data_IF_428878401537
#
_entry.id   IF_428878401537
#
_cell.length_a   1.000
_cell.length_b   1.000
_cell.length_c   1.000
_cell.angle_alpha   90.00
_cell.angle_beta   90.00
_cell.angle_gamma   90.00
#
_symmetry.space_group_name_H-M   'P 1'
#
loop_
_entity.id
_entity.type
_entity.pdbx_description
1 polymer ?
#
# COMPACT_ATOMS: atom_id res chain seq x y z
N UNK A 1 11.36 12.91 2.53
CA UNK A 1 10.08 13.24 1.83
C UNK A 1 9.21 14.44 3.20
N UNK A 2 8.51 15.00 3.12
CA UNK A 2 7.71 15.77 4.30
C UNK A 2 6.69 14.71 4.13
N UNK A 3 6.55 14.61 6.03
CA UNK A 3 5.37 13.98 6.58
C UNK A 3 4.29 14.73 6.62
N UNK A 4 4.32 15.57 6.80
CA UNK A 4 3.01 16.07 6.13
C UNK A 4 2.14 16.28 4.84
N UNK A 5 2.42 16.21 3.90
CA UNK A 5 2.13 16.14 2.51
C UNK A 5 1.67 14.31 2.35
N UNK A 6 2.39 13.82 3.27
CA UNK A 6 2.08 12.81 3.22
C UNK A 6 0.68 12.30 4.27
N UNK A 7 0.72 12.53 5.16
CA UNK A 7 -0.42 12.64 5.90
C UNK A 7 -1.58 13.06 5.42
N UNK A 8 -1.44 14.27 4.72
CA UNK A 8 -2.37 14.46 3.45
C UNK A 8 -3.15 13.65 2.57
N UNK A 9 -2.30 13.41 1.71
CA UNK A 9 -2.59 12.50 0.98
C UNK A 9 -3.16 11.03 1.40
N UNK A 10 -2.86 10.85 2.47
CA UNK A 10 -3.34 9.68 2.61
C UNK A 10 -4.61 10.08 3.92
N UNK A 11 -4.73 11.05 4.12
CA UNK A 11 -6.53 11.35 4.36
C UNK A 11 -7.21 11.13 3.35
N UNK A 12 -6.76 11.85 2.60
CA UNK A 12 -7.79 11.71 1.18
C UNK A 12 -8.32 10.40 0.87
N UNK A 13 -7.23 9.43 0.78
CA UNK A 13 -7.15 8.29 -0.21
C UNK A 13 -8.55 7.56 -0.14
N UNK A 14 -9.12 6.91 -1.03
CA UNK A 14 -10.05 5.95 -0.47
C UNK A 14 -10.20 4.81 -1.23
N UNK A 15 -10.83 4.11 -1.06
CA UNK A 15 -11.20 2.36 -1.22
C UNK A 15 -10.94 2.56 -2.87
N UNK A 16 -11.93 3.66 -3.69
CA UNK A 16 -12.09 3.24 -5.34
C UNK A 16 -11.00 3.78 -5.77
N UNK A 17 -9.84 4.88 -4.96
CA UNK A 17 -8.68 4.76 -5.09
C UNK A 17 -7.57 3.82 -5.36
N UNK A 18 -7.72 3.24 -4.92
CA UNK A 18 -7.07 2.27 -4.53
C UNK A 18 -7.38 1.09 -5.69
N UNK A 19 -8.26 0.72 -5.84
CA UNK A 19 -9.05 0.08 -6.99
C UNK A 19 -8.54 0.32 -8.09
N UNK A 20 -8.89 1.62 -8.39
CA UNK A 20 -8.38 2.07 -9.71
C UNK A 20 -6.88 2.37 -10.21
N UNK A 21 -6.02 2.29 -8.78
CA UNK A 21 -4.73 2.52 -9.10
C UNK A 21 -4.36 0.72 -9.22
N UNK A 22 -4.71 -0.04 -8.56
CA UNK A 22 -4.88 -1.75 -9.05
C UNK A 22 -4.91 -1.76 -10.60
N UNK A 23 -6.12 -1.40 -11.23
CA UNK A 23 -6.14 -1.61 -12.54
C UNK A 23 -5.13 -1.37 -13.71
N UNK A 24 -5.17 0.28 -12.71
CA UNK A 24 -4.11 1.36 -13.57
C UNK A 24 -2.72 -0.09 -13.93
N UNK A 25 -2.21 -0.84 -12.54
CA UNK A 25 -0.81 -1.50 -12.27
C UNK A 25 -1.23 -3.01 -13.19
N UNK A 26 -2.50 -3.15 -13.83
CA UNK A 26 -2.65 -4.29 -14.25
C UNK A 26 -2.97 -5.39 -13.51
N UNK A 27 -3.60 -5.31 -12.27
CA UNK A 27 -4.59 -6.05 -11.48
C UNK A 27 -5.96 -5.68 -10.78
N UNK A 28 -6.71 -6.32 -11.04
CA UNK A 28 -8.47 -6.75 -10.14
C UNK A 28 -8.15 -6.99 -8.79
N UNK A 29 -8.17 -6.06 -7.91
CA UNK A 29 -8.13 -6.61 -6.43
C UNK A 29 -9.52 -7.09 -5.99
N UNK A 30 -9.28 -7.72 -5.17
CA UNK A 30 -10.31 -8.48 -4.33
C UNK A 30 -10.86 -7.88 -3.51
N UNK A 31 -12.35 -7.60 -3.04
CA UNK A 31 -12.87 -6.81 -2.09
C UNK A 31 -11.62 -6.82 -0.76
N UNK A 32 -12.01 -8.13 0.35
CA UNK A 32 -10.82 -8.07 1.05
C UNK A 32 -9.57 -7.78 0.94
N UNK A 33 -8.61 -7.33 -0.15
CA UNK A 33 -7.87 -7.09 -0.56
C UNK A 33 -7.39 -5.41 -0.71
N UNK A 34 -8.36 -4.78 -1.21
CA UNK A 34 -8.98 -3.60 -0.94
C UNK A 34 -9.33 -2.82 0.72
N UNK A 35 -9.80 -3.56 1.62
CA UNK A 35 -10.34 -3.49 3.04
C UNK A 35 -8.61 -3.53 3.61
N UNK A 36 -8.23 -4.29 2.93
CA UNK A 36 -6.44 -4.98 3.47
C UNK A 36 -5.71 -3.44 3.05
N UNK A 37 -5.70 -3.49 2.46
CA UNK A 37 -4.75 -2.28 1.97
C UNK A 37 -5.05 -1.02 2.55
N UNK A 38 -6.33 -0.61 2.56
CA UNK A 38 -7.29 0.71 2.97
C UNK A 38 -6.62 0.48 4.27
N UNK A 39 -6.98 -0.43 5.12
CA UNK A 39 -6.42 -0.26 6.52
C UNK A 39 -5.35 0.13 6.99
N UNK A 40 -4.44 -0.68 6.16
CA UNK A 40 -2.83 -0.58 6.11
C UNK A 40 -2.06 1.11 5.96
N UNK A 41 -2.79 1.70 4.86
CA UNK A 41 -2.58 3.29 4.11
C UNK A 41 -3.21 4.12 5.63
N UNK A 42 -4.38 4.05 5.76
CA UNK A 42 -5.10 4.78 7.08
C UNK A 42 -4.35 4.49 8.09
N UNK A 43 -4.05 3.13 8.84
CA UNK A 43 -3.75 3.08 9.90
C UNK A 43 -2.60 2.92 10.52
N UNK A 44 -1.37 2.66 9.00
CA UNK A 44 -0.36 1.83 9.77
C UNK A 44 1.07 2.82 8.78
N UNK A 45 0.76 3.70 8.55
CA UNK A 45 1.76 4.20 7.18
C UNK A 45 3.08 5.08 8.38
N UNK A 46 2.39 5.33 9.09
CA UNK A 46 4.02 5.57 9.78
C UNK A 46 4.84 4.58 10.00
N UNK A 47 4.51 3.16 10.67
CA UNK A 47 5.03 2.27 11.28
C UNK A 47 5.68 1.51 9.75
N UNK A 48 5.05 2.04 8.32
CA UNK A 48 5.50 1.62 7.02
C UNK A 48 6.29 2.31 6.94
N UNK A 49 6.77 3.86 7.48
CA UNK A 49 7.74 4.38 6.93
C UNK A 49 8.96 4.49 7.95
N UNK A 50 8.38 3.75 9.18
CA UNK A 50 9.72 3.52 10.13
C UNK A 50 10.11 2.02 9.28
N UNK A 51 9.53 0.76 8.98
CA UNK A 51 9.94 -0.28 9.05
C UNK A 51 8.80 -0.97 8.10
N UNK A 52 9.31 -0.60 6.87
CA UNK A 52 8.33 -1.18 5.86
C UNK A 52 8.38 -3.11 5.50
N UNK A 53 9.82 -3.45 6.03
CA UNK A 53 9.68 -4.97 6.01
C UNK A 53 8.99 -5.36 6.62
N UNK A 54 8.43 -5.16 7.70
CA UNK A 54 7.67 -5.85 8.74
C UNK A 54 6.49 -5.86 8.27
N UNK A 55 5.74 -4.43 8.20
CA UNK A 55 4.70 -4.12 7.52
C UNK A 55 4.18 -5.05 6.34
N UNK A 56 5.14 -5.20 5.88
CA UNK A 56 4.89 -5.99 3.93
C UNK A 56 4.94 -7.37 4.29
N UNK A 57 5.79 -7.99 5.27
CA UNK A 57 5.47 -9.15 5.74
C UNK A 57 4.25 -9.53 6.15
N UNK A 58 3.31 -8.93 6.69
CA UNK A 58 2.16 -9.02 7.21
C UNK A 58 1.63 -8.56 6.29
N UNK A 59 1.45 -8.02 5.53
CA UNK A 59 0.62 -7.92 4.34
C UNK A 59 0.40 -9.19 3.55
N UNK A 60 1.76 -10.22 3.33
CA UNK A 60 1.78 -11.22 2.63
C UNK A 60 0.84 -12.50 2.93
N UNK A 61 0.58 -12.24 4.06
CA UNK A 61 -0.51 -13.50 4.66
C UNK A 61 -1.60 -13.00 4.85
N UNK A 62 -2.14 -11.91 3.98
CA UNK A 62 -3.28 -11.26 3.85
C UNK A 62 -3.80 -10.65 2.78
N UNK A 63 -3.50 -11.15 1.63
CA UNK A 63 -3.59 -10.91 0.32
C UNK A 63 -2.93 -12.01 -0.45
N UNK A 64 -3.71 -12.16 -2.05
CA UNK A 64 -3.18 -13.22 -2.93
C UNK A 64 -1.67 -12.66 -2.85
N UNK A 65 -0.83 -13.70 -3.53
CA UNK A 65 0.19 -13.82 -3.98
C UNK A 65 0.72 -12.97 -5.20
N UNK A 66 -0.07 -12.79 -5.99
CA UNK A 66 -0.25 -12.32 -7.47
C UNK A 66 -0.79 -10.48 -6.34
N UNK A 67 -1.12 -10.41 -5.67
CA UNK A 67 -1.77 -9.07 -5.19
C UNK A 67 0.00 -8.52 -4.55
N UNK A 68 0.28 -9.77 -3.36
CA UNK A 68 1.58 -8.88 -2.55
C UNK A 68 2.81 -8.94 -3.97
N UNK A 69 3.13 -9.53 -5.04
CA UNK A 69 3.99 -9.47 -6.11
C UNK A 69 3.97 -7.93 -6.54
N UNK A 70 2.95 -7.83 -6.90
CA UNK A 70 2.74 -6.39 -7.53
C UNK A 70 3.18 -5.53 -6.26
N UNK A 71 2.83 -5.52 -5.11
CA UNK A 71 2.71 -5.00 -3.97
C UNK A 71 4.38 -4.37 -4.08
N UNK A 72 4.81 -5.38 -4.25
CA UNK A 72 6.55 -6.06 -3.66
C UNK A 72 7.36 -4.83 -4.70
N UNK A 73 6.51 -5.40 -6.04
CA UNK A 73 7.40 -4.99 -7.71
C UNK A 73 7.18 -3.34 -7.16
N UNK A 74 6.01 -2.37 -6.97
CA UNK A 74 5.83 -1.37 -6.53
C UNK A 74 6.94 -0.53 -5.48
N UNK A 75 7.10 -1.50 -4.04
CA UNK A 75 7.90 -0.68 -3.62
C UNK A 75 9.49 -1.01 -4.07
N UNK A 76 10.06 -2.00 -4.52
CA UNK A 76 10.91 -2.35 -4.96
C UNK A 76 11.61 -0.69 -6.02
N UNK A 77 10.40 -0.67 -6.37
CA UNK A 77 10.71 0.93 -7.80
C UNK A 77 10.74 1.81 -6.97
N UNK A 78 9.80 1.99 -5.73
CA UNK A 78 10.18 3.77 -5.33
C UNK A 78 10.76 3.50 -4.37
N UNK A 79 11.30 2.59 -3.32
CA UNK A 79 11.64 2.56 -2.31
C UNK A 79 12.89 3.98 -2.09
N UNK A 80 13.35 4.31 -2.97
CA UNK A 80 14.62 5.44 -2.88
C UNK A 80 13.77 6.64 -2.03
N UNK A 81 12.31 6.69 -2.30
CA UNK A 81 11.28 8.03 -2.39
C UNK A 81 11.09 7.55 -1.15
N UNK A 82 11.46 6.97 -0.13
CA UNK A 82 10.45 6.49 0.71
C UNK A 82 11.64 6.56 1.93
N UNK A 83 12.89 6.49 1.97
CA UNK A 83 14.05 6.64 2.79
C UNK A 83 14.51 7.99 3.04
#
# INVERSE_FOLDING_TARGET
MNKLFIYEYINRITKDDIIRFGLSQGIKLLEYEVETIYSYIKNDYLRFFDDPETVLLEVRYKVRDITYNKIMELYNKYKIFIN
#
